data_IF_081274251507
#
_entry.id   IF_081274251507
#
_cell.length_a   1.000
_cell.length_b   1.000
_cell.length_c   1.000
_cell.angle_alpha   90.00
_cell.angle_beta   90.00
_cell.angle_gamma   90.00
#
_symmetry.space_group_name_H-M   'P 1'
#
loop_
_entity.id
_entity.type
_entity.pdbx_description
1 polymer ?
#
# COMPACT_ATOMS: atom_id res chain seq x y z
N UNK A 1 -79.33 89.99 -80.33
CA UNK A 1 -78.47 89.03 -79.46
C UNK A 1 -78.41 89.65 -78.12
N UNK A 2 -78.93 89.34 -77.08
CA UNK A 2 -79.38 89.77 -75.72
C UNK A 2 -77.98 89.93 -75.00
N UNK A 3 -78.05 91.12 -74.65
CA UNK A 3 -76.44 91.99 -73.89
C UNK A 3 -76.48 91.13 -72.08
N UNK A 4 -77.49 89.98 -71.80
CA UNK A 4 -78.10 89.74 -70.41
C UNK A 4 -76.61 88.08 -70.93
N UNK A 5 -76.82 87.51 -71.97
CA UNK A 5 -76.43 86.37 -71.99
C UNK A 5 -74.81 86.61 -72.29
N UNK A 6 -74.45 87.93 -72.66
CA UNK A 6 -72.65 88.19 -72.90
C UNK A 6 -72.15 87.93 -71.06
N UNK A 7 -72.92 88.90 -71.05
CA UNK A 7 -72.75 88.76 -69.03
C UNK A 7 -72.33 87.75 -68.24
N UNK A 8 -73.47 86.48 -68.48
CA UNK A 8 -73.57 85.05 -67.74
C UNK A 8 -72.10 84.51 -68.25
N UNK A 9 -71.76 85.08 -69.05
CA UNK A 9 -70.52 84.36 -69.55
C UNK A 9 -69.54 84.32 -69.29
N UNK A 10 -69.17 85.99 -69.05
CA UNK A 10 -67.95 86.27 -68.38
C UNK A 10 -68.00 85.69 -67.20
N UNK A 11 -69.32 85.69 -65.52
CA UNK A 11 -69.42 85.62 -64.52
C UNK A 11 -68.63 84.32 -64.37
N UNK A 12 -69.20 82.88 -65.21
CA UNK A 12 -68.57 81.95 -65.51
C UNK A 12 -67.69 81.69 -65.33
N UNK A 13 -66.63 83.14 -66.30
CA UNK A 13 -65.32 82.73 -66.74
C UNK A 13 -64.55 82.98 -65.40
N UNK A 14 -64.87 83.94 -65.23
CA UNK A 14 -64.35 84.44 -63.80
C UNK A 14 -64.64 83.38 -62.45
N UNK A 15 -65.66 82.82 -62.31
CA UNK A 15 -65.89 81.85 -61.55
C UNK A 15 -64.78 80.84 -61.67
N UNK A 16 -64.39 80.38 -62.89
CA UNK A 16 -63.30 79.22 -63.42
C UNK A 16 -62.02 79.55 -63.08
N UNK A 17 -61.79 80.85 -62.90
CA UNK A 17 -60.65 81.72 -62.81
C UNK A 17 -60.24 81.69 -61.25
N UNK A 18 -60.80 81.99 -60.41
CA UNK A 18 -61.18 81.96 -59.20
C UNK A 18 -61.16 80.75 -58.56
N UNK A 19 -61.62 79.71 -59.30
CA UNK A 19 -61.34 78.46 -58.58
C UNK A 19 -59.97 77.68 -59.05
N UNK A 20 -59.76 78.43 -60.23
CA UNK A 20 -58.43 77.75 -60.77
C UNK A 20 -56.75 78.48 -60.00
N UNK A 21 -57.47 80.13 -59.31
CA UNK A 21 -56.18 80.49 -58.56
C UNK A 21 -56.21 79.71 -56.88
N UNK A 22 -57.29 79.21 -56.50
CA UNK A 22 -57.85 78.66 -54.95
C UNK A 22 -56.35 77.82 -55.51
N UNK A 23 -57.37 76.53 -56.06
CA UNK A 23 -56.44 75.81 -56.49
C UNK A 23 -54.95 75.74 -56.72
N UNK A 24 -54.45 76.68 -56.92
CA UNK A 24 -53.01 76.88 -57.54
C UNK A 24 -52.32 77.19 -56.13
N UNK A 25 -52.76 78.00 -55.28
CA UNK A 25 -52.18 78.77 -53.86
C UNK A 25 -52.35 77.15 -52.63
N UNK A 26 -53.66 76.34 -53.15
CA UNK A 26 -53.53 74.89 -52.41
C UNK A 26 -52.42 74.05 -52.68
N UNK A 27 -52.05 73.81 -54.03
CA UNK A 27 -50.91 73.30 -54.47
C UNK A 27 -49.62 73.85 -53.92
N UNK A 28 -49.51 74.91 -53.94
CA UNK A 28 -48.24 75.69 -53.06
C UNK A 28 -48.19 75.38 -51.76
N UNK A 29 -49.21 75.75 -51.18
CA UNK A 29 -49.27 75.40 -49.60
C UNK A 29 -48.67 73.92 -49.77
N UNK A 30 -49.52 73.00 -50.21
CA UNK A 30 -49.26 71.35 -50.60
C UNK A 30 -48.04 70.98 -50.72
N UNK A 31 -46.96 71.78 -51.52
CA UNK A 31 -45.83 71.43 -51.86
C UNK A 31 -44.76 72.09 -50.80
N UNK A 32 -44.73 73.28 -50.12
CA UNK A 32 -44.46 73.89 -48.97
C UNK A 32 -44.18 72.74 -47.91
N UNK A 33 -45.29 72.36 -47.34
CA UNK A 33 -45.88 71.29 -46.51
C UNK A 33 -44.91 70.16 -47.02
N UNK A 34 -44.83 69.51 -47.91
CA UNK A 34 -44.33 68.39 -48.56
C UNK A 34 -42.74 68.64 -48.65
N UNK A 35 -41.97 69.53 -49.08
CA UNK A 35 -41.15 69.86 -48.63
C UNK A 35 -40.12 70.45 -46.70
N UNK A 36 -40.79 70.64 -46.21
CA UNK A 36 -40.90 70.73 -45.01
C UNK A 36 -40.62 69.13 -44.55
N UNK A 37 -41.71 68.34 -44.96
CA UNK A 37 -41.95 66.91 -44.11
C UNK A 37 -40.27 66.41 -44.64
N UNK A 38 -40.06 66.57 -45.86
CA UNK A 38 -38.78 65.52 -46.83
C UNK A 38 -37.83 66.09 -46.26
N UNK A 39 -37.47 67.40 -45.46
CA UNK A 39 -36.52 67.59 -45.02
C UNK A 39 -36.00 67.23 -43.55
N UNK A 40 -37.11 67.25 -42.57
CA UNK A 40 -37.88 66.17 -42.07
C UNK A 40 -36.96 64.21 -41.87
N UNK A 41 -37.55 64.02 -43.10
CA UNK A 41 -37.50 62.81 -43.20
C UNK A 41 -35.82 62.80 -43.74
N UNK A 42 -35.13 63.28 -44.19
CA UNK A 42 -33.52 63.46 -44.84
C UNK A 42 -32.85 63.25 -43.28
N UNK A 43 -33.25 64.77 -42.19
CA UNK A 43 -32.60 64.65 -40.99
C UNK A 43 -32.62 63.23 -40.18
N UNK A 44 -34.02 63.08 -39.67
CA UNK A 44 -34.19 61.95 -39.12
C UNK A 44 -33.51 60.71 -39.78
N UNK A 45 -33.32 60.29 -41.35
CA UNK A 45 -32.62 59.13 -41.93
C UNK A 45 -31.32 59.37 -41.36
N UNK A 46 -30.36 60.57 -41.99
CA UNK A 46 -29.16 60.20 -41.17
C UNK A 46 -28.42 60.44 -40.15
N UNK A 47 -29.77 60.86 -39.22
CA UNK A 47 -29.40 60.46 -37.25
C UNK A 47 -29.74 59.37 -37.13
N UNK A 48 -30.69 58.46 -37.81
CA UNK A 48 -30.74 56.98 -37.56
C UNK A 48 -29.45 56.28 -37.98
N UNK A 49 -29.50 56.30 -39.33
CA UNK A 49 -27.67 55.64 -39.96
C UNK A 49 -26.63 55.98 -39.11
N UNK A 50 -26.46 57.10 -38.59
CA UNK A 50 -24.81 57.24 -37.60
C UNK A 50 -25.56 57.07 -36.25
N UNK A 51 -26.15 56.71 -36.20
CA UNK A 51 -26.50 55.74 -34.31
C UNK A 51 -26.58 54.64 -34.68
N UNK A 52 -26.77 54.01 -35.91
CA UNK A 52 -26.74 52.52 -36.02
C UNK A 52 -25.41 52.28 -36.02
N UNK A 53 -24.59 52.66 -37.39
CA UNK A 53 -23.22 52.62 -37.46
C UNK A 53 -22.66 53.04 -36.21
N UNK A 54 -22.55 53.80 -35.32
CA UNK A 54 -22.03 53.71 -33.93
C UNK A 54 -22.53 52.82 -32.84
N UNK A 55 -23.58 52.03 -32.68
CA UNK A 55 -23.98 51.14 -32.38
C UNK A 55 -23.32 50.04 -32.70
N UNK A 56 -23.22 49.22 -33.82
CA UNK A 56 -22.55 48.36 -34.59
C UNK A 56 -20.98 48.29 -34.06
N UNK A 57 -20.41 49.60 -34.10
CA UNK A 57 -19.04 49.71 -33.95
C UNK A 57 -18.81 49.17 -32.21
N UNK A 58 -19.71 49.94 -31.17
CA UNK A 58 -19.31 50.11 -30.16
C UNK A 58 -19.80 47.84 -29.67
N UNK A 59 -20.71 47.45 -29.97
CA UNK A 59 -21.24 46.27 -29.93
C UNK A 59 -19.97 45.45 -30.50
N UNK A 60 -19.75 45.81 -31.95
CA UNK A 60 -18.57 44.86 -31.89
C UNK A 60 -17.31 44.70 -31.72
N UNK A 61 -16.72 46.14 -30.88
CA UNK A 61 -15.56 46.31 -29.86
C UNK A 61 -15.68 45.73 -28.46
N UNK A 62 -16.94 45.75 -28.11
CA UNK A 62 -16.97 44.73 -26.67
C UNK A 62 -17.22 43.48 -27.40
N UNK A 63 -17.52 42.87 -28.23
CA UNK A 63 -17.43 41.54 -29.08
C UNK A 63 -16.24 40.86 -28.98
N UNK A 64 -14.93 41.76 -29.36
CA UNK A 64 -13.60 41.47 -28.96
C UNK A 64 -13.01 41.27 -28.18
N UNK A 65 -13.42 42.48 -27.03
CA UNK A 65 -12.38 42.71 -25.95
C UNK A 65 -12.80 41.78 -25.48
N UNK A 66 -14.01 41.47 -25.17
CA UNK A 66 -14.79 40.78 -23.53
C UNK A 66 -14.58 39.06 -23.77
N UNK A 67 -14.53 38.45 -24.50
CA UNK A 67 -13.76 36.82 -24.63
C UNK A 67 -12.54 37.19 -24.67
N UNK A 68 -11.53 38.09 -25.19
CA UNK A 68 -10.20 38.49 -24.75
C UNK A 68 -9.75 38.08 -23.42
N UNK A 69 -10.26 39.40 -22.26
CA UNK A 69 -10.60 39.38 -21.04
C UNK A 69 -10.76 37.92 -20.55
N UNK A 70 -12.01 37.41 -21.26
CA UNK A 70 -12.35 35.98 -20.31
C UNK A 70 -11.34 35.22 -20.38
N UNK A 71 -10.67 34.78 -21.74
CA UNK A 71 -10.25 33.63 -22.07
C UNK A 71 -8.37 34.48 -21.20
N UNK A 72 -8.12 35.11 -21.52
CA UNK A 72 -6.88 35.47 -20.31
C UNK A 72 -7.02 35.17 -18.80
N UNK A 73 -8.11 35.47 -18.32
CA UNK A 73 -8.65 35.06 -17.23
C UNK A 73 -8.68 33.50 -16.76
N UNK A 74 -9.45 33.07 -17.59
CA UNK A 74 -9.16 31.59 -17.95
C UNK A 74 -7.80 30.96 -17.65
N UNK A 75 -6.96 31.23 -18.77
CA UNK A 75 -6.03 30.65 -19.30
C UNK A 75 -4.88 30.84 -18.06
N UNK A 76 -4.74 31.97 -17.00
CA UNK A 76 -4.23 32.04 -15.77
C UNK A 76 -5.00 31.47 -14.31
N UNK A 77 -5.84 31.15 -14.41
CA UNK A 77 -6.07 30.66 -13.48
C UNK A 77 -6.03 29.18 -13.33
N UNK A 78 -6.97 28.89 -14.66
CA UNK A 78 -6.41 26.80 -14.96
C UNK A 78 -4.74 27.24 -14.73
N UNK A 79 -3.78 27.59 -15.06
CA UNK A 79 -2.37 27.69 -15.15
C UNK A 79 -1.87 27.56 -13.57
N UNK A 80 -2.43 28.23 -12.74
CA UNK A 80 -2.34 28.28 -11.17
C UNK A 80 -3.10 26.96 -11.05
N UNK A 81 -4.16 27.17 -11.28
CA UNK A 81 -4.93 25.90 -10.11
C UNK A 81 -4.69 24.23 -11.06
N UNK A 82 -4.02 24.06 -12.23
CA UNK A 82 -3.12 23.02 -12.74
C UNK A 82 -2.28 23.05 -12.06
N UNK A 83 -1.23 23.62 -11.91
CA UNK A 83 -0.02 23.63 -11.05
C UNK A 83 -0.28 23.73 -9.53
N UNK A 84 -1.53 23.84 -8.88
CA UNK A 84 -0.86 23.63 -7.52
C UNK A 84 -1.67 21.96 -7.52
N UNK A 85 -2.75 21.51 -8.20
CA UNK A 85 -3.27 20.40 -8.06
C UNK A 85 -2.16 19.25 -8.12
N UNK A 86 -0.91 19.69 -9.14
CA UNK A 86 -0.13 18.86 -9.62
C UNK A 86 0.80 18.91 -9.08
N UNK A 87 1.54 19.76 -8.00
CA UNK A 87 2.03 19.69 -6.89
C UNK A 87 1.24 19.08 -5.35
N UNK A 88 -0.07 19.38 -5.29
CA UNK A 88 -0.31 18.71 -4.17
C UNK A 88 -0.70 17.51 -4.53
N UNK A 89 -1.60 17.60 -5.16
CA UNK A 89 -1.64 15.62 -5.50
C UNK A 89 -0.53 14.96 -5.92
N UNK A 90 0.39 15.38 -6.63
CA UNK A 90 1.55 14.66 -6.08
C UNK A 90 2.69 14.31 -5.00
N UNK A 91 2.94 15.51 -3.86
CA UNK A 91 2.92 15.08 -2.66
C UNK A 91 2.59 14.53 -1.77
N UNK A 92 0.82 14.47 -1.87
CA UNK A 92 -0.04 13.69 -0.97
C UNK A 92 0.12 12.18 -1.76
N UNK A 93 0.40 11.91 -3.20
CA UNK A 93 0.63 10.45 -3.46
C UNK A 93 2.28 10.32 -3.19
N UNK A 94 2.94 11.04 -3.19
CA UNK A 94 4.26 10.80 -2.61
C UNK A 94 4.29 10.44 -1.25
N UNK A 95 3.80 11.28 -0.64
CA UNK A 95 3.05 10.95 0.92
C UNK A 95 2.79 9.35 1.29
N UNK A 96 1.14 9.27 0.51
CA UNK A 96 0.77 8.14 0.84
C UNK A 96 1.93 6.97 0.24
N UNK A 97 2.15 6.51 -1.02
CA UNK A 97 3.14 5.74 -1.32
C UNK A 97 4.50 5.41 -0.62
N UNK A 98 5.12 6.41 0.30
CA UNK A 98 6.21 6.62 1.46
C UNK A 98 5.50 5.59 2.61
N UNK A 99 4.34 6.07 2.72
CA UNK A 99 3.44 5.59 4.34
C UNK A 99 3.26 4.11 3.88
N UNK A 100 2.43 3.71 2.59
CA UNK A 100 2.52 2.27 2.44
C UNK A 100 3.28 1.49 2.43
N UNK A 101 4.55 1.95 1.51
CA UNK A 101 5.92 1.35 1.93
C UNK A 101 6.83 1.24 2.77
N UNK A 102 6.13 1.97 4.19
CA UNK A 102 6.83 2.06 5.21
C UNK A 102 5.82 0.82 5.88
N UNK A 103 4.89 1.15 5.82
CA UNK A 103 3.85 -0.18 6.76
C UNK A 103 3.58 -1.23 6.32
N UNK A 104 4.01 -1.43 4.82
CA UNK A 104 4.14 -2.85 4.52
C UNK A 104 5.68 -3.60 4.80
N UNK A 105 6.97 -2.81 4.82
CA UNK A 105 8.12 -2.60 5.41
C UNK A 105 8.18 -3.22 6.60
N UNK A 106 7.69 -2.75 7.55
CA UNK A 106 6.96 -2.99 8.79
C UNK A 106 6.24 -3.96 9.21
N UNK A 107 4.89 -4.31 8.27
CA UNK A 107 4.22 -5.54 8.44
C UNK A 107 5.33 -6.92 7.96
N UNK A 108 5.68 -6.88 7.06
CA UNK A 108 6.86 -7.79 6.58
C UNK A 108 7.92 -8.25 7.55
N UNK A 109 8.73 -7.32 8.18
CA UNK A 109 9.18 -7.73 9.32
C UNK A 109 8.82 -8.53 10.43
N UNK A 110 7.80 -7.84 10.96
CA UNK A 110 7.03 -8.53 11.86
C UNK A 110 6.67 -9.70 11.66
N UNK A 111 5.82 -10.08 10.82
CA UNK A 111 5.72 -11.47 10.36
C UNK A 111 7.10 -12.07 10.13
N UNK A 112 7.67 -11.21 9.45
CA UNK A 112 9.52 -12.11 9.26
C UNK A 112 10.15 -12.63 10.87
N UNK A 113 10.27 -12.25 12.07
CA UNK A 113 10.86 -12.08 12.94
C UNK A 113 9.95 -13.16 13.46
N UNK A 114 8.26 -12.99 13.52
CA UNK A 114 7.30 -14.24 14.18
C UNK A 114 7.57 -15.47 13.25
N UNK A 115 7.93 -15.16 12.49
CA UNK A 115 8.24 -16.76 11.67
C UNK A 115 9.36 -16.98 12.00
N UNK A 116 10.10 -16.45 12.21
CA UNK A 116 11.95 -16.47 12.35
C UNK A 116 11.70 -17.35 14.15
N UNK A 117 10.97 -16.62 14.70
CA UNK A 117 10.79 -17.05 16.32
C UNK A 117 10.49 -18.38 16.25
N UNK A 118 9.14 -18.45 15.82
CA UNK A 118 8.58 -19.81 15.54
C UNK A 118 9.34 -20.90 14.76
N UNK A 119 9.92 -20.78 14.14
CA UNK A 119 10.78 -21.63 13.42
C UNK A 119 12.19 -22.02 14.33
N UNK A 120 12.85 -21.36 15.36
CA UNK A 120 13.85 -21.59 15.84
C UNK A 120 13.20 -22.39 17.45
N UNK A 121 12.02 -22.02 17.68
CA UNK A 121 11.39 -23.05 18.88
C UNK A 121 10.98 -23.99 18.32
N UNK A 122 10.41 -24.50 16.86
CA UNK A 122 10.17 -25.69 16.30
C UNK A 122 11.33 -26.32 15.96
N UNK A 123 12.32 -25.76 15.49
CA UNK A 123 13.76 -26.81 15.07
C UNK A 123 14.59 -26.89 17.14
N UNK A 124 14.30 -26.04 17.74
CA UNK A 124 14.92 -26.38 19.19
C UNK A 124 13.91 -27.98 19.66
N UNK A 125 12.48 -27.65 19.68
CA UNK A 125 11.93 -28.88 19.80
C UNK A 125 12.46 -30.03 19.04
N UNK A 126 12.52 -29.89 18.01
CA UNK A 126 12.69 -31.72 17.09
C UNK A 126 14.02 -31.66 17.46
N UNK A 127 15.38 -31.04 17.72
CA UNK A 127 16.21 -30.85 18.74
C UNK A 127 16.24 -32.49 19.66
N UNK A 128 15.77 -31.74 20.55
CA UNK A 128 14.91 -32.06 22.11
C UNK A 128 14.41 -33.77 21.95
N UNK A 129 13.04 -33.69 20.52
CA UNK A 129 13.02 -34.92 19.82
C UNK A 129 13.89 -36.04 19.36
N UNK A 130 14.59 -35.64 18.56
CA UNK A 130 15.64 -36.33 18.40
C UNK A 130 16.57 -37.05 18.84
N UNK A 131 17.04 -35.83 20.10
CA UNK A 131 17.75 -36.80 21.23
C UNK A 131 16.65 -37.59 21.93
N UNK A 132 16.02 -37.48 22.56
CA UNK A 132 14.56 -38.61 23.24
C UNK A 132 14.97 -39.96 22.42
N UNK A 133 14.72 -40.03 20.95
CA UNK A 133 14.87 -40.87 19.72
C UNK A 133 15.92 -41.72 20.02
N UNK A 134 17.12 -40.95 19.76
CA UNK A 134 18.41 -41.74 20.01
C UNK A 134 18.78 -42.26 21.12
N UNK A 135 18.54 -41.64 22.21
CA UNK A 135 18.54 -41.59 23.58
C UNK A 135 17.56 -43.25 24.06
N UNK A 136 16.64 -43.23 23.42
CA UNK A 136 15.25 -44.37 23.87
C UNK A 136 16.20 -45.64 23.12
N UNK A 137 16.87 -45.36 21.59
CA UNK A 137 17.80 -46.12 20.88
C UNK A 137 18.70 -47.32 21.57
N UNK A 138 19.44 -46.04 21.90
CA UNK A 138 20.45 -46.95 22.58
C UNK A 138 20.29 -47.57 23.95
N UNK A 139 19.10 -46.80 24.58
CA UNK A 139 19.02 -47.48 25.59
C UNK A 139 18.44 -49.13 25.28
N UNK A 140 17.63 -49.04 24.28
CA UNK A 140 17.04 -50.71 23.99
C UNK A 140 17.87 -51.61 23.57
N UNK A 141 18.79 -50.97 22.63
CA UNK A 141 20.28 -51.80 22.56
C UNK A 141 20.88 -52.01 23.13
N UNK A 142 21.52 -51.07 24.37
CA UNK A 142 22.23 -51.62 25.57
C UNK A 142 21.53 -52.66 26.32
N UNK A 143 20.38 -52.53 26.49
CA UNK A 143 19.28 -53.76 26.77
C UNK A 143 19.32 -54.85 26.55
N UNK A 144 19.56 -54.54 24.70
CA UNK A 144 19.56 -55.79 24.35
C UNK A 144 20.98 -56.98 24.65
N UNK A 145 21.79 -56.20 24.34
CA UNK A 145 23.33 -56.67 24.81
C UNK A 145 23.27 -57.04 26.05
N UNK A 146 22.51 -56.45 26.94
CA UNK A 146 22.46 -56.63 28.55
C UNK A 146 21.88 -58.11 28.40
N UNK A 147 20.70 -58.23 27.98
CA UNK A 147 20.40 -59.37 28.05
C UNK A 147 20.93 -60.92 27.52
N UNK A 148 21.79 -60.25 26.27
CA UNK A 148 22.88 -61.27 25.85
C UNK A 148 23.87 -61.42 26.38
N UNK A 149 24.40 -60.74 27.60
CA UNK A 149 25.30 -61.01 28.43
C UNK A 149 26.72 -60.17 27.89
N UNK A 150 26.57 -59.55 26.84
CA UNK A 150 27.57 -58.74 26.72
C UNK A 150 27.59 -57.22 27.04
N UNK A 151 28.28 -56.75 28.11
CA UNK A 151 28.14 -55.64 29.38
C UNK A 151 29.10 -54.98 29.00
N UNK A 152 29.81 -55.15 27.99
CA UNK A 152 30.88 -54.24 27.56
C UNK A 152 30.28 -53.27 26.44
N UNK A 153 29.58 -54.03 25.43
CA UNK A 153 28.37 -53.55 24.50
C UNK A 153 27.15 -52.79 24.92
N UNK A 154 26.58 -53.52 25.77
CA UNK A 154 25.66 -52.53 26.48
C UNK A 154 26.13 -51.36 27.69
N UNK A 155 27.22 -51.43 27.87
CA UNK A 155 28.04 -50.04 28.54
C UNK A 155 28.08 -48.79 27.84
N UNK A 156 28.71 -49.04 26.14
CA UNK A 156 29.24 -48.40 25.71
C UNK A 156 27.05 -48.09 25.15
N UNK A 157 26.59 -48.67 25.09
CA UNK A 157 24.78 -47.90 24.44
C UNK A 157 24.81 -47.03 25.40
N UNK A 158 24.63 -47.69 27.03
CA UNK A 158 24.13 -47.09 27.76
C UNK A 158 24.99 -45.57 28.12
N UNK A 159 26.06 -45.93 27.45
CA UNK A 159 26.85 -44.32 27.74
C UNK A 159 26.14 -43.54 26.89
N UNK A 160 26.11 -43.64 25.71
CA UNK A 160 25.46 -42.93 24.19
C UNK A 160 23.87 -42.48 24.85
N UNK A 161 23.02 -43.39 25.25
CA UNK A 161 22.01 -43.16 25.71
C UNK A 161 21.96 -41.99 26.75
N UNK A 162 22.74 -41.96 27.56
CA UNK A 162 23.00 -40.89 28.96
C UNK A 162 23.52 -39.75 27.84
N UNK A 163 24.13 -39.56 26.82
CA UNK A 163 24.86 -38.43 26.48
C UNK A 163 23.55 -37.90 25.86
N UNK A 164 22.94 -38.75 24.79
CA UNK A 164 21.49 -38.23 24.47
C UNK A 164 20.66 -37.56 25.01
N UNK A 165 20.12 -38.48 26.17
CA UNK A 165 19.07 -37.78 27.54
C UNK A 165 19.80 -37.02 28.22
N UNK A 166 20.72 -36.36 28.54
CA UNK A 166 21.56 -35.64 29.34
C UNK A 166 20.84 -33.95 28.08
N UNK A 167 20.93 -33.73 26.75
CA UNK A 167 20.98 -32.91 25.65
C UNK A 167 18.90 -33.11 25.63
N UNK A 168 18.24 -33.68 26.31
CA UNK A 168 16.82 -33.86 25.65
C UNK A 168 16.17 -32.71 27.55
N UNK A 169 14.48 -33.22 27.22
CA UNK A 169 13.57 -32.84 28.14
C UNK A 169 13.70 -33.63 28.90
N UNK A 170 13.98 -34.88 29.31
CA UNK A 170 13.88 -35.61 30.29
C UNK A 170 15.06 -36.25 30.32
N UNK A 171 16.06 -35.53 31.32
CA UNK A 171 17.10 -35.98 31.80
C UNK A 171 17.43 -36.66 33.01
N UNK A 172 16.23 -36.60 33.55
CA UNK A 172 15.76 -37.51 34.64
C UNK A 172 16.10 -38.71 34.37
N UNK A 173 16.16 -39.15 32.90
CA UNK A 173 16.26 -40.54 32.61
C UNK A 173 17.92 -41.14 32.76
N UNK A 174 18.72 -40.00 33.25
CA UNK A 174 20.25 -40.20 33.26
C UNK A 174 20.30 -41.54 34.00
N UNK A 175 19.80 -41.26 35.11
CA UNK A 175 19.64 -41.78 36.72
C UNK A 175 19.70 -43.05 36.25
N UNK A 176 18.62 -43.82 35.46
CA UNK A 176 18.46 -44.80 35.39
C UNK A 176 19.85 -45.26 34.54
N UNK A 177 20.26 -44.68 33.45
CA UNK A 177 21.42 -45.21 32.38
C UNK A 177 22.62 -45.47 33.74
N UNK A 178 22.70 -44.28 35.00
CA UNK A 178 23.87 -44.63 35.50
C UNK A 178 23.94 -45.91 36.18
N UNK A 179 22.62 -46.81 37.02
CA UNK A 179 22.38 -47.78 37.52
C UNK A 179 22.44 -49.10 36.51
N UNK A 180 22.02 -48.69 35.40
CA UNK A 180 22.54 -50.10 34.36
C UNK A 180 23.99 -50.14 34.01
N UNK A 181 24.40 -49.06 33.68
CA UNK A 181 25.84 -49.24 33.69
C UNK A 181 27.03 -49.99 34.71
N UNK A 182 26.46 -49.73 36.16
CA UNK A 182 26.53 -50.08 37.37
C UNK A 182 26.49 -51.79 37.16
N UNK A 183 25.54 -52.14 36.68
CA UNK A 183 25.29 -53.54 36.48
C UNK A 183 25.91 -54.75 35.67
N UNK A 184 26.22 -53.69 34.81
CA UNK A 184 27.16 -54.08 33.46
C UNK A 184 28.72 -54.24 34.22
N UNK A 185 28.87 -53.66 34.58
CA UNK A 185 30.57 -53.04 35.82
C UNK A 185 30.25 -54.88 36.42
N UNK A 186 29.35 -54.84 37.13
CA UNK A 186 29.14 -55.83 37.98
C UNK A 186 28.69 -57.15 37.30
N UNK A 187 28.70 -57.43 36.12
CA UNK A 187 28.42 -58.46 34.93
C UNK A 187 29.67 -58.91 34.59
N UNK A 188 30.84 -57.71 34.58
CA UNK A 188 32.50 -57.94 34.35
C UNK A 188 33.22 -58.47 35.16
N UNK A 189 32.91 -58.37 36.41
CA UNK A 189 33.63 -58.85 37.72
C UNK A 189 34.46 -58.44 38.22
N UNK A 190 35.46 -57.95 36.89
CA UNK A 190 36.67 -57.91 36.92
C UNK A 190 37.24 -56.08 36.56
N UNK A 191 38.08 -55.96 37.28
CA UNK A 191 38.29 -53.99 36.94
C UNK A 191 39.33 -54.30 35.34
N UNK A 192 40.03 -55.57 34.99
CA UNK A 192 40.97 -55.77 34.26
C UNK A 192 39.63 -55.86 32.89
N UNK A 193 38.81 -57.13 33.34
CA UNK A 193 37.60 -57.03 31.84
C UNK A 193 36.76 -55.83 32.24
N UNK A 194 36.46 -55.01 32.88
CA UNK A 194 36.38 -53.52 32.55
C UNK A 194 36.79 -53.07 31.58
N UNK A 195 38.35 -52.79 32.47
CA UNK A 195 38.88 -52.04 31.11
C UNK A 195 39.13 -52.30 29.87
N UNK A 196 38.98 -53.60 29.53
CA UNK A 196 39.36 -54.63 28.40
C UNK A 196 37.74 -54.32 27.60
N UNK A 197 36.78 -54.02 28.29
CA UNK A 197 35.58 -53.54 27.61
C UNK A 197 35.90 -52.27 27.15
N UNK A 198 36.22 -51.27 27.47
CA UNK A 198 36.37 -49.58 27.66
C UNK A 198 37.44 -49.67 26.31
N UNK A 199 38.01 -50.20 26.26
CA UNK A 199 38.93 -50.34 24.74
C UNK A 199 38.51 -51.09 24.00
N UNK A 200 38.02 -52.16 23.54
CA UNK A 200 37.24 -52.85 23.28
C UNK A 200 36.06 -52.36 21.63
N UNK A 201 35.33 -51.41 22.88
CA UNK A 201 33.70 -50.88 22.33
C UNK A 201 34.00 -49.18 22.47
N UNK A 202 35.51 -49.04 22.08
CA UNK A 202 35.54 -47.38 21.99
C UNK A 202 34.76 -46.70 22.68
N UNK A 203 34.87 -46.84 24.05
CA UNK A 203 34.04 -45.99 25.31
C UNK A 203 35.13 -45.01 25.51
N UNK A 204 35.35 -44.24 25.43
CA UNK A 204 36.08 -42.63 26.16
C UNK A 204 35.27 -42.15 27.75
N UNK A 205 35.60 -43.30 28.26
CA UNK A 205 35.25 -43.16 30.06
C UNK A 205 35.76 -42.05 30.86
N UNK A 206 36.76 -41.29 30.23
CA UNK A 206 37.26 -39.68 31.26
C UNK A 206 36.27 -38.79 29.93
N UNK A 207 35.67 -39.13 29.38
CA UNK A 207 35.23 -37.58 28.30
C UNK A 207 33.68 -37.88 29.18
N UNK A 208 33.63 -39.29 29.09
CA UNK A 208 31.94 -39.54 29.54
C UNK A 208 31.74 -39.21 30.56
N UNK A 209 32.70 -39.28 31.58
CA UNK A 209 32.78 -38.98 33.28
C UNK A 209 32.66 -37.82 33.29
N UNK A 210 33.52 -36.75 32.66
CA UNK A 210 33.63 -35.65 32.52
C UNK A 210 32.36 -34.65 32.26
N UNK A 211 31.57 -35.02 31.36
CA UNK A 211 30.36 -34.43 30.48
C UNK A 211 29.24 -35.09 32.29
N UNK A 212 29.40 -36.56 32.24
CA UNK A 212 28.02 -36.58 33.45
C UNK A 212 28.29 -35.98 34.96
N UNK A 213 29.81 -35.45 35.33
CA UNK A 213 29.98 -34.70 36.28
C UNK A 213 29.75 -33.28 35.98
N UNK A 214 29.53 -32.59 34.77
CA UNK A 214 29.36 -31.22 34.59
C UNK A 214 27.78 -31.12 34.45
N UNK A 215 27.11 -32.23 34.43
CA UNK A 215 25.78 -32.39 33.94
C UNK A 215 24.88 -32.12 35.35
N UNK A 216 25.42 -32.29 36.29
CA UNK A 216 25.06 -32.46 37.99
C UNK A 216 23.94 -33.37 38.14
N UNK A 217 23.07 -34.04 37.13
CA UNK A 217 21.51 -34.32 37.34
C UNK A 217 22.00 -36.13 37.97
N UNK A 218 21.43 -36.76 39.31
CA UNK A 218 21.49 -38.20 39.94
C UNK A 218 22.91 -37.72 40.43
N UNK A 219 23.80 -37.35 40.60
CA UNK A 219 24.82 -37.19 41.68
C UNK A 219 24.79 -38.29 42.29
N UNK A 220 23.89 -38.75 43.20
CA UNK A 220 24.26 -39.90 44.19
C UNK A 220 23.87 -41.21 43.69
N UNK A 221 23.36 -41.20 42.05
CA UNK A 221 23.38 -42.21 41.17
C UNK A 221 24.82 -42.93 40.20
N UNK A 222 25.17 -41.08 40.06
CA UNK A 222 26.56 -41.40 39.75
C UNK A 222 27.63 -41.62 40.55
N UNK A 223 27.41 -41.18 41.88
CA UNK A 223 28.64 -41.79 42.78
C UNK A 223 27.98 -43.65 43.05
N UNK A 224 27.08 -43.71 43.60
CA UNK A 224 26.64 -45.46 43.20
C UNK A 224 28.00 -46.01 42.32
N UNK A 225 27.23 -45.84 40.82
CA UNK A 225 28.28 -46.54 40.16
C UNK A 225 29.26 -45.77 40.08
N UNK A 226 30.13 -45.20 40.39
CA UNK A 226 31.57 -45.27 40.79
C UNK A 226 31.96 -46.13 41.80
N UNK A 227 31.27 -46.58 43.39
CA UNK A 227 31.31 -47.12 43.69
C UNK A 227 31.96 -48.00 43.26
N UNK A 228 30.43 -49.16 42.40
CA UNK A 228 30.87 -50.54 42.03
C UNK A 228 32.02 -50.48 41.22
N UNK A 229 32.24 -49.57 40.57
CA UNK A 229 33.33 -50.00 39.67
C UNK A 229 34.56 -49.99 40.36
N UNK A 230 35.04 -49.03 41.29
CA UNK A 230 36.10 -49.06 41.86
C UNK A 230 36.04 -50.26 43.03
N UNK A 231 35.01 -50.92 43.65
CA UNK A 231 34.78 -52.37 43.92
C UNK A 231 34.89 -53.21 43.15
N UNK A 232 35.57 -53.12 42.14
CA UNK A 232 35.73 -54.41 41.32
C UNK A 232 37.14 -54.87 41.41
N UNK A 233 37.55 -55.86 41.67
CA UNK A 233 38.73 -57.01 41.86
C UNK A 233 39.72 -56.55 40.92
#
# INVERSE_FOLDING_TARGET
>A
MDTIQFLNQKILLLESRLDSIQRMDNLRELNMKLNEQADIISNVGGFYESAWLKLIIVISILGIIIPILIQFFQRNTLKEVTSFLSTEIKETFDLRITELVNSNANQINELTDKVNSEMNLLKTSYECISNELEASLFYLQGKQSYSAKNYGSAMRDYAKSAEFWSKSTKKDRVGVIYSNIGLCAKGLKTKESFNKALIDFDLDWEKFLKQMIANEFHKDKLNEMKKIISSLD
#
